data_IF_681957818895
#
_entry.id   IF_681957818895
#
_cell.length_a   1.000
_cell.length_b   1.000
_cell.length_c   1.000
_cell.angle_alpha   90.00
_cell.angle_beta   90.00
_cell.angle_gamma   90.00
#
_symmetry.space_group_name_H-M   'P 1'
#
loop_
_entity.id
_entity.type
_entity.pdbx_description
1 polymer ?
#
# COMPACT_ATOMS: atom_id res chain seq x y z
N UNK A 1 -46.67 -29.75 -7.03
CA UNK A 1 -44.30 -29.84 -6.37
C UNK A 1 -44.01 -30.65 -7.35
N UNK A 2 -43.52 -30.84 -8.13
CA UNK A 2 -42.42 -31.77 -8.92
C UNK A 2 -41.19 -32.11 -8.08
N UNK A 3 -41.34 -33.55 -7.64
CA UNK A 3 -40.48 -34.23 -6.87
C UNK A 3 -39.17 -34.67 -8.30
N UNK A 4 -38.42 -33.07 -8.70
CA UNK A 4 -38.19 -33.84 -9.82
C UNK A 4 -36.98 -32.65 -10.52
N UNK A 5 -36.82 -32.50 -11.90
CA UNK A 5 -35.83 -31.51 -12.67
C UNK A 5 -37.03 -30.90 -13.50
N UNK A 6 -36.99 -29.76 -13.19
CA UNK A 6 -38.02 -28.40 -13.87
C UNK A 6 -36.39 -28.24 -15.22
N UNK A 7 -36.41 -28.61 -16.15
CA UNK A 7 -35.92 -28.33 -17.52
C UNK A 7 -36.10 -27.49 -18.57
N UNK A 8 -35.96 -26.09 -18.21
CA UNK A 8 -36.10 -25.16 -19.57
C UNK A 8 -35.21 -25.01 -20.60
N UNK A 9 -35.44 -25.66 -21.70
CA UNK A 9 -34.62 -25.98 -22.78
C UNK A 9 -34.95 -24.85 -23.91
N UNK A 10 -33.92 -23.77 -24.57
CA UNK A 10 -34.18 -23.09 -25.32
C UNK A 10 -33.08 -23.05 -26.29
N UNK A 11 -32.99 -23.25 -27.72
CA UNK A 11 -32.00 -23.00 -28.66
C UNK A 11 -31.35 -21.18 -28.69
N UNK A 12 -31.76 -20.15 -28.67
CA UNK A 12 -31.80 -19.19 -28.64
C UNK A 12 -31.32 -18.13 -27.00
N UNK A 13 -32.85 -18.41 -26.80
CA UNK A 13 -32.75 -17.37 -25.24
C UNK A 13 -34.28 -17.93 -24.57
N UNK A 14 -33.87 -17.63 -22.69
CA UNK A 14 -34.87 -17.94 -22.06
C UNK A 14 -35.35 -16.69 -21.62
N UNK A 15 -36.06 -15.89 -21.30
CA UNK A 15 -36.29 -14.80 -21.24
C UNK A 15 -37.12 -14.58 -19.91
N UNK A 16 -36.93 -14.10 -18.60
CA UNK A 16 -37.48 -13.98 -17.52
C UNK A 16 -37.94 -12.37 -17.15
N UNK A 17 -38.95 -11.85 -17.30
CA UNK A 17 -39.41 -10.55 -16.95
C UNK A 17 -40.13 -10.70 -15.92
N UNK A 18 -39.25 -10.18 -14.65
CA UNK A 18 -40.14 -10.20 -12.96
C UNK A 18 -39.28 -8.86 -12.42
N UNK A 19 -39.81 -8.64 -11.96
CA UNK A 19 -39.26 -7.05 -10.96
C UNK A 19 -38.75 -7.87 -9.69
N UNK A 20 -38.42 -8.97 -9.46
CA UNK A 20 -37.94 -9.60 -8.37
C UNK A 20 -37.94 -11.17 -9.02
N UNK A 21 -36.81 -12.06 -9.04
CA UNK A 21 -36.21 -13.48 -9.15
C UNK A 21 -35.36 -14.00 -8.12
N UNK A 22 -36.41 -14.71 -7.32
CA UNK A 22 -35.71 -15.32 -5.93
C UNK A 22 -35.53 -16.71 -5.91
N UNK A 23 -34.62 -16.84 -6.27
CA UNK A 23 -33.12 -18.11 -6.37
C UNK A 23 -33.31 -18.92 -4.56
N UNK A 24 -33.59 -19.75 -4.28
CA UNK A 24 -33.15 -20.25 -3.13
C UNK A 24 -32.59 -21.21 -3.08
N UNK A 25 -31.50 -21.22 -3.70
CA UNK A 25 -30.52 -22.51 -3.87
C UNK A 25 -29.03 -21.73 -4.77
N UNK A 26 -28.49 -22.91 -5.14
CA UNK A 26 -27.04 -22.47 -5.87
C UNK A 26 -27.41 -22.07 -7.49
N UNK A 27 -26.98 -21.35 -7.88
CA UNK A 27 -27.02 -21.22 -9.43
C UNK A 27 -25.67 -21.05 -9.74
N UNK A 28 -25.36 -21.69 -10.78
CA UNK A 28 -24.60 -22.62 -11.89
C UNK A 28 -24.50 -21.75 -12.99
N UNK A 29 -23.61 -21.19 -13.80
CA UNK A 29 -23.25 -20.29 -14.53
C UNK A 29 -22.24 -20.22 -15.38
N UNK A 30 -22.20 -21.40 -16.40
CA UNK A 30 -21.10 -22.29 -17.36
C UNK A 30 -21.11 -20.82 -17.96
N UNK A 31 -21.81 -19.72 -18.19
CA UNK A 31 -21.21 -18.95 -19.53
C UNK A 31 -21.09 -17.51 -18.34
N UNK A 32 -21.10 -16.14 -19.39
CA UNK A 32 -20.89 -14.88 -18.68
C UNK A 32 -22.51 -14.72 -17.79
N UNK A 33 -21.81 -13.73 -16.78
CA UNK A 33 -22.72 -13.31 -16.05
C UNK A 33 -22.81 -12.08 -16.11
N UNK A 34 -23.60 -11.30 -16.60
CA UNK A 34 -23.69 -10.09 -17.11
C UNK A 34 -25.08 -9.44 -16.58
N UNK A 35 -24.49 -8.17 -15.95
CA UNK A 35 -25.55 -7.51 -15.17
C UNK A 35 -25.50 -6.09 -15.35
N UNK A 36 -26.29 -5.38 -15.97
CA UNK A 36 -26.44 -3.92 -15.67
C UNK A 36 -26.22 -2.96 -14.42
N UNK A 37 -26.52 -3.56 -12.95
CA UNK A 37 -26.65 -2.97 -11.86
C UNK A 37 -25.10 -3.45 -10.77
N UNK A 38 -25.76 -2.97 -9.64
CA UNK A 38 -24.54 -3.32 -8.48
C UNK A 38 -25.09 -5.34 -8.34
N UNK A 39 -23.46 -6.02 -8.32
CA UNK A 39 -23.59 -7.21 -7.37
C UNK A 39 -23.39 -6.89 -6.24
N UNK A 40 -24.41 -7.08 -5.27
CA UNK A 40 -24.41 -7.62 -3.68
C UNK A 40 -24.27 -8.61 -3.28
N UNK A 41 -22.91 -8.95 -2.59
CA UNK A 41 -23.03 -10.74 -2.19
C UNK A 41 -23.67 -10.39 -0.37
N UNK A 42 -23.97 -11.26 0.08
CA UNK A 42 -23.98 -11.39 1.44
C UNK A 42 -22.74 -12.16 2.33
N UNK A 43 -21.87 -12.26 1.25
CA UNK A 43 -20.97 -13.31 2.11
C UNK A 43 -19.26 -13.27 0.88
N UNK A 44 -18.56 -13.76 1.00
CA UNK A 44 -17.32 -13.84 0.60
C UNK A 44 -17.55 -14.33 -1.23
N UNK A 45 -16.66 -13.08 -2.30
CA UNK A 45 -16.52 -13.77 -3.74
C UNK A 45 -14.95 -14.06 -3.69
N UNK A 46 -15.33 -15.31 -4.21
CA UNK A 46 -14.57 -16.33 -3.87
C UNK A 46 -14.22 -16.55 -5.98
N UNK A 47 -12.62 -15.90 -6.49
CA UNK A 47 -12.55 -16.23 -7.92
C UNK A 47 -11.90 -17.19 -8.04
N UNK A 48 -11.60 -18.09 -8.99
CA UNK A 48 -10.42 -19.28 -9.60
C UNK A 48 -9.23 -19.07 -9.25
N UNK A 49 -8.52 -20.11 -9.04
CA UNK A 49 -6.64 -19.59 -8.67
C UNK A 49 -6.51 -19.09 -10.09
N UNK A 50 -5.96 -18.11 -10.04
CA UNK A 50 -5.09 -17.29 -10.93
C UNK A 50 -6.06 -16.07 -11.84
N UNK A 51 -7.32 -16.27 -11.17
CA UNK A 51 -8.29 -15.13 -11.43
C UNK A 51 -8.05 -13.45 -11.41
N UNK A 52 -8.23 -12.86 -12.11
CA UNK A 52 -8.05 -11.56 -11.71
C UNK A 52 -9.96 -10.78 -11.87
N UNK A 53 -9.29 -9.26 -11.29
CA UNK A 53 -10.44 -8.32 -10.63
C UNK A 53 -10.31 -7.30 -11.84
N UNK A 54 -10.80 -6.99 -12.84
CA UNK A 54 -10.59 -5.69 -13.49
C UNK A 54 -11.46 -5.05 -14.54
N UNK A 55 -11.35 -4.16 -14.95
CA UNK A 55 -12.43 -2.86 -15.92
C UNK A 55 -12.36 -3.61 -17.41
N UNK A 56 -13.74 -3.46 -18.15
CA UNK A 56 -13.65 -4.08 -19.72
C UNK A 56 -12.25 -4.06 -20.61
N UNK A 57 -11.56 -2.66 -19.99
CA UNK A 57 -10.54 -2.44 -21.00
C UNK A 57 -9.25 -2.52 -20.29
N UNK A 58 -9.52 -3.59 -19.07
CA UNK A 58 -7.99 -3.60 -18.07
C UNK A 58 -8.48 -4.74 -17.68
N UNK A 59 -8.46 -6.06 -18.22
CA UNK A 59 -9.58 -7.73 -17.59
C UNK A 59 -8.63 -7.90 -15.93
N UNK A 60 -7.33 -7.33 -16.04
CA UNK A 60 -6.41 -7.68 -15.10
C UNK A 60 -5.74 -6.82 -14.12
N UNK A 61 -6.03 -5.82 -13.83
CA UNK A 61 -5.47 -4.51 -12.95
C UNK A 61 -5.38 -5.10 -12.01
N UNK A 62 -6.29 -6.33 -11.11
CA UNK A 62 -5.46 -6.87 -9.90
C UNK A 62 -5.39 -8.40 -10.56
N UNK A 63 -4.14 -9.06 -9.63
CA UNK A 63 -4.28 -10.27 -10.07
C UNK A 63 -4.22 -10.92 -8.51
N UNK A 64 -4.72 -12.35 -8.62
CA UNK A 64 -4.68 -13.26 -7.53
C UNK A 64 -4.04 -14.76 -7.53
N UNK A 65 -2.62 -14.70 -7.22
CA UNK A 65 -2.32 -15.78 -7.60
C UNK A 65 -2.96 -17.41 -7.04
N UNK A 66 -2.54 -18.07 -7.52
CA UNK A 66 -3.06 -19.97 -6.59
C UNK A 66 -2.41 -19.84 -4.71
N UNK A 67 -1.55 -18.65 -4.77
CA UNK A 67 -0.72 -18.74 -3.27
C UNK A 67 -1.63 -17.45 -2.97
N UNK A 68 -2.77 -17.02 -3.24
CA UNK A 68 -3.18 -15.94 -2.64
C UNK A 68 -2.97 -14.47 -2.64
N UNK A 69 -1.21 -14.51 -3.21
CA UNK A 69 -0.66 -13.05 -3.78
C UNK A 69 -1.42 -11.94 -4.29
N UNK A 70 -1.97 -10.68 -3.91
CA UNK A 70 -2.64 -9.99 -4.96
C UNK A 70 -1.75 -8.77 -5.21
N UNK A 71 -1.39 -8.88 -6.83
CA UNK A 71 -0.88 -7.71 -7.65
C UNK A 71 -1.60 -6.61 -8.26
N UNK A 72 -0.94 -5.60 -8.29
CA UNK A 72 -2.00 -4.73 -8.98
C UNK A 72 -0.67 -4.26 -10.56
N UNK A 73 -1.57 -4.54 -11.30
CA UNK A 73 -0.66 -4.66 -12.45
C UNK A 73 -0.22 -3.14 -13.16
N UNK A 74 -0.80 -2.92 -12.84
CA UNK A 74 -0.92 -1.04 -13.40
C UNK A 74 0.71 -0.44 -13.48
N UNK A 75 1.64 0.13 -14.73
CA UNK A 75 2.99 0.65 -14.40
C UNK A 75 2.76 1.93 -14.44
N UNK A 76 1.63 2.60 -13.64
CA UNK A 76 1.33 4.19 -13.86
C UNK A 76 2.43 4.63 -13.02
N UNK A 77 3.02 5.55 -13.25
CA UNK A 77 4.17 6.48 -12.41
C UNK A 77 3.73 6.99 -11.45
N UNK A 78 4.12 7.15 -10.31
CA UNK A 78 3.81 8.06 -9.28
C UNK A 78 4.42 9.21 -9.01
N UNK A 79 3.29 10.94 -9.43
CA UNK A 79 4.36 12.23 -9.51
C UNK A 79 3.67 12.90 -8.39
N UNK A 80 2.15 12.30 -7.25
CA UNK A 80 1.66 13.16 -6.68
C UNK A 80 0.83 12.08 -5.48
N UNK A 81 0.16 12.72 -4.59
CA UNK A 81 -0.48 11.81 -3.95
C UNK A 81 -1.75 10.88 -4.63
N UNK A 82 -1.96 11.54 -5.37
CA UNK A 82 -3.43 11.14 -6.35
C UNK A 82 -3.35 10.52 -7.47
N UNK A 83 -2.36 10.05 -7.79
CA UNK A 83 -1.77 9.56 -9.28
C UNK A 83 -0.91 7.83 -8.39
N UNK A 84 -0.68 7.35 -9.85
CA UNK A 84 -0.09 5.89 -9.04
C UNK A 84 -0.72 4.72 -9.98
N UNK A 85 -0.25 3.62 -9.79
CA UNK A 85 -0.78 2.24 -10.24
C UNK A 85 -1.57 1.98 -8.89
N UNK A 86 -1.76 2.35 -7.41
CA UNK A 86 -2.34 2.39 -6.34
C UNK A 86 -2.43 3.50 -5.96
N UNK A 87 -3.76 4.10 -5.66
CA UNK A 87 -3.95 5.37 -4.56
C UNK A 87 -5.01 5.31 -3.49
N UNK A 88 -3.91 5.76 -2.10
CA UNK A 88 -5.03 5.07 -0.50
C UNK A 88 -5.14 6.55 -0.35
N UNK A 89 -6.44 6.52 -0.11
CA UNK A 89 -7.18 8.22 0.10
C UNK A 89 -6.54 8.29 1.71
N UNK A 90 -6.86 7.26 2.06
CA UNK A 90 -6.49 7.48 4.02
C UNK A 90 -5.08 6.75 4.29
N UNK A 91 -5.11 6.36 5.77
CA UNK A 91 -3.39 5.72 6.03
C UNK A 91 -3.03 3.97 5.20
N UNK A 92 -1.77 3.99 5.07
CA UNK A 92 -1.42 2.43 4.90
C UNK A 92 -0.96 1.46 5.80
N UNK A 93 -1.50 0.94 6.37
CA UNK A 93 -1.14 0.03 7.29
C UNK A 93 -0.48 -1.39 6.71
N UNK A 94 0.69 -1.33 7.01
CA UNK A 94 2.11 -2.39 6.96
C UNK A 94 2.18 -3.21 8.33
N UNK A 95 2.06 -4.70 8.41
CA UNK A 95 1.87 -5.18 9.46
C UNK A 95 3.46 -6.06 10.18
N UNK A 96 4.12 -5.99 8.87
CA UNK A 96 5.26 -6.40 8.65
C UNK A 96 6.00 -5.42 7.70
N UNK A 97 7.03 -6.01 7.25
CA UNK A 97 7.96 -5.08 5.72
C UNK A 97 7.19 -4.37 4.94
N UNK A 98 7.80 -3.19 4.82
CA UNK A 98 7.91 -2.71 3.32
C UNK A 98 8.75 -2.84 2.33
N UNK A 99 9.05 -3.35 1.42
CA UNK A 99 10.03 -3.07 0.40
C UNK A 99 9.55 -1.90 -0.94
N UNK A 100 11.43 -1.00 -0.93
CA UNK A 100 9.99 0.08 -2.22
C UNK A 100 11.57 0.33 -2.88
N UNK A 101 11.75 -0.23 -4.19
CA UNK A 101 12.42 -0.82 -4.82
C UNK A 101 12.99 0.84 -5.48
N UNK A 102 12.38 2.14 -5.29
CA UNK A 102 12.99 2.87 -5.82
C UNK A 102 13.13 4.08 -4.87
N UNK A 103 11.89 5.31 -5.18
CA UNK A 103 12.31 6.53 -4.01
C UNK A 103 10.97 6.28 -3.15
N UNK A 104 10.91 6.41 -1.91
CA UNK A 104 10.33 7.05 -1.01
C UNK A 104 10.41 8.42 -0.93
N UNK A 105 8.71 8.82 -1.70
CA UNK A 105 8.99 10.55 -1.21
C UNK A 105 7.80 10.73 -0.23
N UNK A 106 8.46 11.46 0.34
CA UNK A 106 7.53 12.10 1.89
C UNK A 106 7.46 13.95 1.14
N UNK A 107 5.93 14.04 0.97
CA UNK A 107 5.59 14.92 0.32
C UNK A 107 4.97 16.48 0.53
N UNK A 108 4.58 16.06 2.02
CA UNK A 108 4.27 17.66 2.85
C UNK A 108 5.65 18.14 3.34
N UNK A 109 5.16 19.99 3.38
CA UNK A 109 5.86 20.65 4.24
C UNK A 109 6.43 20.55 5.41
N UNK A 110 5.79 19.63 5.92
CA UNK A 110 6.35 19.21 7.68
C UNK A 110 6.27 17.92 7.42
N UNK A 111 6.72 16.89 6.47
CA UNK A 111 6.41 15.52 6.79
C UNK A 111 7.78 15.16 7.86
N UNK A 112 7.22 14.11 8.55
CA UNK A 112 7.62 13.10 9.86
C UNK A 112 7.97 11.74 9.39
N UNK A 113 9.11 11.39 9.30
CA UNK A 113 9.23 9.83 9.17
C UNK A 113 10.20 9.43 10.90
N UNK A 114 8.56 8.51 11.71
CA UNK A 114 8.66 8.01 13.10
C UNK A 114 9.27 7.12 13.17
N UNK A 115 10.24 6.88 14.55
CA UNK A 115 11.14 5.46 15.00
C UNK A 115 9.97 4.67 16.60
N UNK A 116 9.97 4.31 16.19
CA UNK A 116 9.83 3.03 17.96
C UNK A 116 8.29 3.73 17.80
N UNK A 117 7.43 2.50 19.16
CA UNK A 117 5.90 2.46 19.07
C UNK A 117 5.26 4.07 19.94
N UNK A 118 6.02 4.97 20.69
CA UNK A 118 5.65 5.88 21.20
C UNK A 118 6.21 6.99 19.93
N UNK A 119 6.62 6.60 19.03
CA UNK A 119 7.48 7.93 17.80
C UNK A 119 8.32 8.99 18.61
N UNK A 120 9.16 8.60 19.91
CA UNK A 120 9.79 9.22 20.37
C UNK A 120 10.91 9.93 19.68
N UNK A 121 11.93 9.09 18.69
CA UNK A 121 12.59 9.71 17.53
C UNK A 121 12.04 10.12 16.21
N UNK A 122 12.13 10.99 15.46
CA UNK A 122 11.45 11.71 14.26
C UNK A 122 12.59 12.31 13.28
N UNK A 123 12.22 12.22 12.19
CA UNK A 123 13.04 13.13 11.15
C UNK A 123 11.92 13.52 10.54
N UNK A 124 12.07 15.17 10.53
CA UNK A 124 10.73 16.03 10.27
C UNK A 124 11.79 16.80 8.87
N UNK A 125 11.14 16.88 7.71
CA UNK A 125 11.24 18.14 6.87
C UNK A 125 10.80 19.32 7.43
N UNK A 126 11.83 20.02 7.39
CA UNK A 126 11.76 21.48 7.85
C UNK A 126 11.97 22.43 6.46
N UNK A 127 11.02 22.73 6.35
CA UNK A 127 10.55 23.67 4.55
C UNK A 127 12.14 25.04 4.75
N UNK A 128 11.92 24.70 3.56
CA UNK A 128 13.58 25.57 3.14
C UNK A 128 15.03 25.30 3.84
N UNK A 129 14.66 24.56 4.62
CA UNK A 129 16.03 24.40 5.77
C UNK A 129 16.84 22.81 5.60
N UNK A 130 15.71 22.24 6.12
CA UNK A 130 16.44 20.19 5.86
C UNK A 130 15.89 19.44 6.39
N UNK A 131 16.82 18.51 7.58
CA UNK A 131 15.83 17.96 8.03
C UNK A 131 16.20 17.85 9.41
N UNK A 132 14.85 17.85 10.15
CA UNK A 132 15.77 17.99 11.98
C UNK A 132 15.02 16.67 12.54
N UNK A 133 16.70 15.87 13.18
CA UNK A 133 16.19 15.03 13.89
C UNK A 133 15.84 15.83 15.96
N UNK A 134 14.68 15.31 16.09
CA UNK A 134 14.03 15.86 16.97
C UNK A 134 14.74 15.76 18.62
N UNK A 135 14.43 17.03 19.21
CA UNK A 135 15.40 16.37 20.77
C UNK A 135 16.64 16.80 20.75
N UNK A 136 17.33 15.81 21.86
CA UNK A 136 18.80 16.05 22.14
C UNK A 136 18.72 14.34 21.43
N UNK A 137 18.25 13.18 20.52
CA UNK A 137 18.58 12.42 20.05
C UNK A 137 19.65 12.78 18.88
N UNK A 138 20.19 11.31 19.00
CA UNK A 138 21.44 10.95 18.28
C UNK A 138 21.83 10.41 16.84
N UNK A 139 22.21 10.60 15.94
CA UNK A 139 22.31 9.66 14.43
C UNK A 139 23.89 9.17 15.05
N UNK A 140 23.63 8.02 15.61
CA UNK A 140 24.67 6.64 15.75
C UNK A 140 25.48 6.15 14.61
N UNK A 141 26.90 6.02 15.17
CA UNK A 141 27.77 5.17 13.75
C UNK A 141 27.79 3.78 14.74
N UNK A 142 27.28 2.85 14.30
CA UNK A 142 27.99 1.35 15.11
C UNK A 142 27.40 0.87 16.41
N UNK A 143 27.80 1.92 17.10
CA UNK A 143 27.25 2.09 18.39
C UNK A 143 27.12 3.25 19.36
N UNK A 144 26.68 3.08 20.52
CA UNK A 144 26.09 4.62 21.30
C UNK A 144 27.23 5.46 21.54
N UNK A 145 28.56 5.23 21.08
CA UNK A 145 29.92 6.04 21.41
C UNK A 145 30.12 6.77 20.57
N UNK A 146 30.07 6.32 19.23
CA UNK A 146 30.33 7.12 18.19
C UNK A 146 28.63 7.57 17.47
N UNK A 147 28.46 9.15 17.66
CA UNK A 147 27.68 9.79 16.89
C UNK A 147 28.00 11.60 16.61
N UNK A 148 26.78 11.98 16.24
CA UNK A 148 26.52 13.61 16.19
C UNK A 148 25.32 13.82 16.69
N UNK A 149 25.48 14.41 17.50
CA UNK A 149 24.28 15.46 18.34
C UNK A 149 23.98 17.06 18.77
N UNK A 150 22.73 17.42 18.42
CA UNK A 150 22.35 18.59 19.63
C UNK A 150 22.30 18.50 20.22
N UNK A 151 23.56 18.56 21.15
CA UNK A 151 23.50 18.62 22.71
C UNK A 151 22.83 19.41 23.52
N UNK A 152 22.33 20.84 22.91
CA UNK A 152 21.40 22.06 23.27
C UNK A 152 21.42 22.49 22.33
N UNK A 153 20.66 23.93 22.11
CA UNK A 153 20.20 24.93 21.27
C UNK A 153 22.14 25.82 20.77
N UNK A 154 23.35 25.25 21.71
CA UNK A 154 24.21 26.18 21.06
C UNK A 154 25.62 25.36 21.11
N UNK A 155 25.28 23.58 21.15
CA UNK A 155 26.13 23.25 21.26
C UNK A 155 25.82 21.50 20.24
N UNK A 156 26.93 21.64 19.11
CA UNK A 156 26.61 20.48 18.65
C UNK A 156 28.19 19.44 19.07
N UNK A 157 27.46 17.79 19.80
CA UNK A 157 28.49 17.18 19.74
C UNK A 157 28.76 16.03 18.48
N UNK A 158 30.30 16.02 18.31
CA UNK A 158 30.79 14.99 17.43
C UNK A 158 32.04 14.08 18.46
N UNK A 159 31.06 12.74 18.55
CA UNK A 159 31.99 11.95 19.34
C UNK A 159 31.97 10.61 18.96
N UNK A 160 33.27 10.19 19.77
CA UNK A 160 34.00 8.56 19.57
C UNK A 160 34.69 8.18 20.23
N UNK A 161 34.98 6.73 20.95
CA UNK A 161 35.69 6.16 22.17
C UNK A 161 36.92 6.46 22.00
N UNK A 162 37.65 6.47 20.76
CA UNK A 162 38.93 6.56 20.41
C UNK A 162 39.56 7.37 19.78
N UNK A 163 39.16 7.87 18.39
CA UNK A 163 39.49 8.82 17.36
C UNK A 163 38.24 9.57 16.81
N UNK A 164 38.97 10.91 16.57
CA UNK A 164 37.80 11.45 14.99
C UNK A 164 39.18 11.91 14.42
N UNK A 165 38.76 11.19 12.92
CA UNK A 165 39.69 11.42 11.46
C UNK A 165 39.02 12.55 11.25
N UNK A 166 39.18 13.84 10.99
CA UNK A 166 39.22 14.74 9.84
C UNK A 166 40.65 14.87 8.94
N UNK A 167 39.79 14.27 7.55
CA UNK A 167 41.07 14.23 6.51
C UNK A 167 40.13 15.69 5.33
N UNK A 168 40.38 16.03 4.95
CA UNK A 168 40.57 17.10 4.34
C UNK A 168 41.71 18.14 3.98
N UNK A 169 42.07 19.03 2.71
CA UNK A 169 43.25 19.85 2.60
C UNK A 169 43.47 21.20 3.27
N UNK A 170 41.88 21.63 3.79
CA UNK A 170 41.58 22.84 4.63
C UNK A 170 40.48 22.12 5.54
N UNK A 171 40.86 22.13 7.25
CA UNK A 171 40.18 21.87 8.19
C UNK A 171 40.99 23.58 9.05
N UNK A 172 39.42 24.26 8.72
CA UNK A 172 39.16 25.61 9.63
C UNK A 172 37.95 25.64 10.40
N UNK A 173 38.87 26.00 11.79
CA UNK A 173 38.15 25.97 13.21
C UNK A 173 38.18 27.10 14.40
#
# INVERSE_FOLDING_TARGET
SADGVLDLVSDTEIEINATTIDINGNVDVSGTYTGAGLMTTGGNIVIPNAGNIGSVSDTNAITISSGGVVAVTATTANTSASDGALTVAGGLGVAADASIGDDLRLISDSAVLSFGADSDTTLTHTDGSGLTLNSTNKLMFNDASQFIQGASATVLDIAATDEIELTATLIDV
#
